data_IF_878913015008
#
_entry.id   IF_878913015008
#
_cell.length_a   1.000
_cell.length_b   1.000
_cell.length_c   1.000
_cell.angle_alpha   90.00
_cell.angle_beta   90.00
_cell.angle_gamma   90.00
#
_symmetry.space_group_name_H-M   'P 1'
#
loop_
_entity.id
_entity.type
_entity.pdbx_description
1 polymer ?
#
# COMPACT_ATOMS: atom_id res chain seq x y z
N UNK A 1 17.16 -8.22 -13.73
CA UNK A 1 15.83 -8.25 -13.92
C UNK A 1 15.45 -6.89 -12.95
N UNK A 2 15.37 -5.62 -13.76
CA UNK A 2 14.90 -4.61 -12.95
C UNK A 2 12.96 -4.61 -12.42
N UNK A 3 13.54 -4.44 -10.76
CA UNK A 3 11.59 -3.94 -10.29
C UNK A 3 12.06 -2.80 -9.75
N UNK A 4 10.79 -2.45 -10.83
CA UNK A 4 10.18 -1.44 -10.16
C UNK A 4 9.23 -1.35 -9.20
N UNK A 5 9.68 -0.35 -7.91
CA UNK A 5 8.61 -0.23 -7.20
C UNK A 5 7.88 1.29 -7.22
N UNK A 6 7.04 1.30 -7.20
CA UNK A 6 6.27 2.92 -6.77
C UNK A 6 5.77 2.61 -5.38
N UNK A 7 6.18 3.90 -4.52
CA UNK A 7 6.51 4.56 -3.49
C UNK A 7 5.62 5.21 -3.31
N UNK A 8 4.22 4.70 -2.89
CA UNK A 8 2.98 5.83 -3.06
C UNK A 8 3.04 5.65 -1.36
N UNK A 9 3.35 7.14 -0.73
CA UNK A 9 3.34 7.31 0.65
C UNK A 9 1.87 8.25 0.57
N UNK A 10 1.22 7.35 1.16
CA UNK A 10 -0.04 7.55 1.52
C UNK A 10 -0.72 7.43 2.59
N UNK A 11 -1.14 9.17 4.05
CA UNK A 11 -1.00 8.53 5.59
C UNK A 11 -2.91 8.94 5.39
N UNK A 12 -2.86 7.76 6.10
CA UNK A 12 -4.42 7.74 6.41
C UNK A 12 -4.39 7.36 8.13
N UNK A 13 -4.66 8.98 8.69
CA UNK A 13 -4.83 9.47 10.36
C UNK A 13 -5.56 9.92 11.19
N UNK A 14 -5.91 8.82 12.18
CA UNK A 14 -7.26 9.87 13.07
C UNK A 14 -7.06 10.47 14.14
N UNK A 15 -7.01 11.81 13.65
CA UNK A 15 -6.41 12.79 14.57
C UNK A 15 -4.86 12.42 15.44
N UNK A 16 -4.37 11.40 15.33
CA UNK A 16 -3.26 11.10 15.96
C UNK A 16 -2.06 10.48 14.99
N UNK A 17 -0.99 11.90 14.45
CA UNK A 17 0.24 11.41 13.78
C UNK A 17 0.78 10.29 14.80
N UNK A 18 0.85 9.23 14.27
CA UNK A 18 1.34 8.00 14.99
C UNK A 18 2.92 7.66 13.84
N UNK A 19 3.65 8.25 14.56
CA UNK A 19 5.25 8.68 14.18
C UNK A 19 5.99 6.92 13.63
N UNK A 20 4.94 6.05 14.15
CA UNK A 20 5.25 4.68 14.10
C UNK A 20 4.53 3.72 13.38
N UNK A 21 3.91 3.81 12.17
CA UNK A 21 3.40 3.44 10.89
C UNK A 21 3.96 2.04 10.78
N UNK A 22 3.20 1.17 10.74
CA UNK A 22 4.34 -0.45 10.49
C UNK A 22 3.40 -0.37 8.90
N UNK A 23 5.21 -1.16 8.15
CA UNK A 23 5.38 -1.05 6.87
C UNK A 23 4.18 -2.09 6.85
N UNK A 24 3.38 -2.13 5.34
CA UNK A 24 2.79 -3.30 4.42
C UNK A 24 2.92 -3.21 3.09
N UNK A 25 3.46 -4.88 2.60
CA UNK A 25 3.80 -4.73 1.39
C UNK A 25 2.74 -5.38 0.33
N UNK A 26 2.47 -4.86 -0.86
CA UNK A 26 1.54 -5.42 -1.58
C UNK A 26 1.67 -5.24 -3.00
N UNK A 27 1.04 -6.56 -3.62
CA UNK A 27 1.37 -6.65 -5.05
C UNK A 27 -0.27 -5.61 -5.67
N UNK A 28 0.57 -4.38 -6.61
CA UNK A 28 -0.88 -3.80 -7.30
C UNK A 28 0.05 -4.43 -8.53
N UNK A 29 -1.50 -4.20 -9.89
CA UNK A 29 -1.50 -3.35 -11.04
C UNK A 29 -1.81 -1.76 -10.91
N UNK A 30 -0.29 -1.30 -11.77
CA UNK A 30 -0.73 0.51 -11.92
C UNK A 30 -0.30 0.18 -13.88
N UNK A 31 -1.21 0.97 -14.19
CA UNK A 31 -1.72 1.27 -15.87
C UNK A 31 -1.06 0.07 -16.29
N UNK A 32 -1.37 -1.51 -15.95
CA UNK A 32 -1.13 -2.85 -16.83
C UNK A 32 0.12 -3.43 -16.63
N UNK A 33 0.70 -2.72 -15.32
CA UNK A 33 2.05 -3.56 -15.00
C UNK A 33 2.11 -3.51 -13.65
N UNK A 34 2.30 -5.03 -13.35
CA UNK A 34 2.39 -5.56 -12.22
C UNK A 34 3.24 -4.88 -11.12
N UNK A 35 3.23 -4.33 -10.10
CA UNK A 35 4.46 -3.85 -9.48
C UNK A 35 4.33 -3.71 -7.83
N UNK A 36 5.25 -4.32 -7.10
CA UNK A 36 5.04 -4.23 -5.62
C UNK A 36 5.39 -2.91 -4.90
N UNK A 37 4.36 -2.49 -4.10
CA UNK A 37 4.21 -1.38 -3.47
C UNK A 37 4.27 -1.46 -2.33
N UNK A 38 4.95 -0.17 -1.14
CA UNK A 38 4.91 -0.47 0.22
C UNK A 38 4.26 0.72 0.65
N UNK A 39 3.34 0.65 1.87
CA UNK A 39 2.42 1.47 2.54
C UNK A 39 2.88 1.43 3.56
N UNK A 40 2.26 2.26 4.60
CA UNK A 40 2.82 2.19 6.09
C UNK A 40 1.53 2.97 6.31
N UNK A 41 0.74 1.98 7.73
CA UNK A 41 -0.51 1.96 7.83
C UNK A 41 -0.49 0.99 9.39
N UNK A 42 -1.41 1.88 10.00
CA UNK A 42 -1.60 1.42 11.87
C UNK A 42 -1.94 -0.05 11.38
N UNK A 43 -2.33 -0.63 10.66
CA UNK A 43 -3.00 -2.09 10.13
C UNK A 43 -3.29 -2.50 8.95
N UNK A 44 -3.68 -3.56 8.87
CA UNK A 44 -3.82 -4.40 7.35
C UNK A 44 -5.01 -3.73 6.82
N UNK A 45 -5.88 -4.11 7.48
CA UNK A 45 -7.22 -3.27 6.72
C UNK A 45 -7.22 -1.69 6.52
N UNK A 46 -5.94 -0.94 7.70
CA UNK A 46 -6.25 0.56 6.64
C UNK A 46 -5.18 0.28 5.57
N UNK A 47 -4.29 -0.37 5.28
CA UNK A 47 -3.41 -0.86 4.22
C UNK A 47 -3.97 -0.88 3.25
N UNK A 48 -4.90 -1.98 3.19
CA UNK A 48 -6.06 -2.12 1.90
C UNK A 48 -6.47 -1.01 1.50
N UNK A 49 -7.68 -0.05 2.57
CA UNK A 49 -8.52 0.99 2.00
C UNK A 49 -7.46 1.50 1.30
N UNK A 50 -6.14 2.25 2.03
CA UNK A 50 -4.86 3.43 1.13
C UNK A 50 -4.75 2.32 -0.15
N UNK A 51 -4.57 1.05 -0.65
CA UNK A 51 -3.72 0.65 -1.56
C UNK A 51 -5.26 0.84 -2.79
N UNK A 52 -6.52 0.48 -2.73
CA UNK A 52 -7.94 0.52 -3.05
C UNK A 52 -8.29 2.13 -3.02
N UNK A 53 -7.70 3.03 -2.36
CA UNK A 53 -7.66 4.74 -2.57
C UNK A 53 -6.92 4.74 -3.92
N UNK A 54 -5.32 4.66 -3.48
CA UNK A 54 -4.14 4.68 -4.65
C UNK A 54 -4.83 4.10 -6.16
N UNK A 55 -5.17 2.85 -5.97
CA UNK A 55 -4.89 1.80 -7.47
C UNK A 55 -6.33 1.49 -7.82
N UNK A 56 -7.06 1.49 -7.11
CA UNK A 56 -8.14 1.05 -7.14
C UNK A 56 -8.63 -0.56 -7.06
N UNK A 57 -9.80 -0.62 -6.87
CA UNK A 57 -10.41 -1.88 -5.83
C UNK A 57 -9.81 -3.19 -6.71
N UNK A 58 -10.42 -2.92 -7.64
CA UNK A 58 -9.53 -4.46 -9.19
C UNK A 58 -8.33 -4.25 -9.16
N UNK A 59 -7.38 -3.61 -8.81
CA UNK A 59 -5.56 -3.08 -8.83
C UNK A 59 -4.98 -3.75 -7.75
N UNK A 60 -5.69 -4.03 -6.61
CA UNK A 60 -5.06 -4.79 -5.76
C UNK A 60 -4.89 -6.14 -5.83
N UNK A 61 -3.70 -6.93 -6.11
CA UNK A 61 -3.70 -8.55 -6.32
C UNK A 61 -3.08 -8.98 -5.26
N UNK A 62 -2.90 -8.82 -4.34
CA UNK A 62 -2.41 -9.43 -3.24
C UNK A 62 -2.28 -8.68 -1.66
N UNK A 63 -2.88 -9.45 -0.45
CA UNK A 63 -3.21 -8.67 0.05
C UNK A 63 -1.74 -7.94 1.43
N UNK A 64 -1.92 -7.26 1.53
CA UNK A 64 -0.69 -6.38 2.41
C UNK A 64 -0.47 -7.17 3.43
N UNK A 65 1.02 -7.58 3.67
CA UNK A 65 1.54 -8.33 4.52
C UNK A 65 2.67 -7.39 5.53
N UNK A 66 2.94 -7.01 6.09
CA UNK A 66 3.76 -6.73 7.06
C UNK A 66 5.18 -6.90 7.01
N UNK A 67 5.63 -6.38 6.87
CA UNK A 67 7.18 -5.88 6.71
C UNK A 67 8.00 -5.96 7.90
#
# INVERSE_FOLDING_TARGET
>A
MHEWFVVACALASNDTINIVMKQFRATVRASGVVVTTVVHADNVNFAIKILQALFGVGNVISIPTET
#
